data_IF_372412061895
#
_entry.id   IF_372412061895
#
_cell.length_a   1.000
_cell.length_b   1.000
_cell.length_c   1.000
_cell.angle_alpha   90.00
_cell.angle_beta   90.00
_cell.angle_gamma   90.00
#
_symmetry.space_group_name_H-M   'P 1'
#
loop_
_entity.id
_entity.type
_entity.pdbx_description
1 polymer ?
#
# COMPACT_ATOMS: atom_id res chain seq x y z
N UNK A 1 3.80 10.09 -9.10
CA UNK A 1 3.66 11.12 -7.76
C UNK A 1 3.10 10.39 -6.70
N UNK A 2 2.01 9.08 -6.45
CA UNK A 2 1.70 8.65 -5.42
C UNK A 2 2.96 8.30 -4.50
N UNK A 3 3.26 7.10 -4.98
CA UNK A 3 5.23 6.85 -3.93
C UNK A 3 5.59 8.03 -3.47
N UNK A 4 6.11 8.89 -4.12
CA UNK A 4 6.26 9.99 -3.46
C UNK A 4 5.87 11.11 -2.39
N UNK A 5 4.64 11.32 -2.78
CA UNK A 5 3.97 11.41 -1.31
C UNK A 5 3.50 10.58 -0.16
N UNK A 6 3.31 8.99 -0.91
CA UNK A 6 3.29 8.24 0.47
C UNK A 6 4.66 8.54 1.08
N UNK A 7 5.75 8.40 0.91
CA UNK A 7 7.14 8.56 1.46
C UNK A 7 7.36 9.54 2.19
N UNK A 8 6.44 11.12 1.97
CA UNK A 8 6.38 11.79 2.29
C UNK A 8 5.56 11.77 3.58
N UNK A 9 4.90 11.04 3.55
CA UNK A 9 3.51 10.94 5.10
C UNK A 9 2.59 11.45 4.32
N UNK A 10 2.81 12.12 2.87
CA UNK A 10 1.33 12.76 2.83
C UNK A 10 0.01 11.82 2.09
N UNK A 11 -0.50 11.19 3.09
CA UNK A 11 -1.30 10.29 2.39
C UNK A 11 -2.80 10.42 1.59
N UNK A 12 -3.57 10.96 1.81
CA UNK A 12 -4.03 11.81 0.84
C UNK A 12 -4.02 12.33 -0.39
N UNK A 13 -2.80 12.86 -0.42
CA UNK A 13 -2.18 13.16 -2.02
C UNK A 13 -1.89 12.07 -2.56
N UNK A 14 -0.93 11.22 -1.75
CA UNK A 14 -0.67 10.03 -2.70
C UNK A 14 -1.58 9.05 -2.79
N UNK A 15 -2.62 9.00 -2.63
CA UNK A 15 -4.32 8.45 -2.59
C UNK A 15 -4.96 8.86 -4.12
N UNK A 16 -5.23 10.07 -3.89
CA UNK A 16 -5.36 11.00 -4.74
C UNK A 16 -4.80 10.98 -6.02
N UNK A 17 -3.13 10.64 -6.10
CA UNK A 17 -2.31 10.63 -6.96
C UNK A 17 -2.48 8.91 -7.89
N UNK A 18 -2.92 7.91 -6.74
CA UNK A 18 -3.36 7.15 -7.02
C UNK A 18 -4.36 6.36 -7.69
N UNK A 19 -5.43 7.37 -7.03
CA UNK A 19 -6.87 6.95 -7.85
C UNK A 19 -6.88 7.46 -9.55
N UNK A 20 -6.06 8.78 -9.72
CA UNK A 20 -5.45 8.70 -11.27
C UNK A 20 -5.49 8.22 -12.13
N UNK A 21 -5.08 6.80 -11.62
CA UNK A 21 -4.28 6.15 -12.57
C UNK A 21 -5.61 4.80 -12.93
N UNK A 22 -5.43 4.91 -14.27
CA UNK A 22 -6.66 3.93 -14.95
C UNK A 22 -7.09 2.23 -14.83
N UNK A 23 -5.73 2.28 -14.40
CA UNK A 23 -5.76 1.11 -14.11
C UNK A 23 -4.43 0.63 -12.38
N UNK A 24 -4.73 -0.03 -11.72
CA UNK A 24 -4.43 -0.14 -10.83
C UNK A 24 -3.53 -1.45 -10.16
N UNK A 25 -2.32 -1.85 -10.51
CA UNK A 25 -1.26 -3.49 -10.38
C UNK A 25 -1.78 -3.32 -8.49
N UNK A 26 -1.65 -4.44 -8.13
CA UNK A 26 -0.96 -4.85 -6.73
C UNK A 26 -0.50 -3.76 -6.12
N UNK A 27 0.89 -3.71 -6.81
CA UNK A 27 2.02 -2.47 -5.90
C UNK A 27 1.27 -1.51 -5.69
N UNK A 28 0.64 -0.77 -6.87
CA UNK A 28 -0.17 0.52 -6.18
C UNK A 28 -1.33 0.45 -5.14
N UNK A 29 -2.03 -0.67 -5.67
CA UNK A 29 -2.92 -1.33 -4.48
C UNK A 29 -2.43 -1.17 -3.01
N UNK A 30 -1.12 -1.63 -3.25
CA UNK A 30 -0.62 -2.05 -1.87
C UNK A 30 -0.25 -0.88 -1.44
N UNK A 31 0.40 0.15 -1.96
CA UNK A 31 0.94 1.67 -1.57
C UNK A 31 -1.04 1.95 -1.13
N UNK A 32 -2.03 2.25 -1.65
CA UNK A 32 -2.98 2.94 -1.45
C UNK A 32 -3.47 2.47 0.19
N UNK A 33 -3.79 0.64 -0.12
CA UNK A 33 -3.86 0.28 1.20
C UNK A 33 -2.98 0.28 2.32
N UNK A 34 -2.01 1.06 2.51
CA UNK A 34 -1.11 1.41 3.59
C UNK A 34 -1.82 2.46 3.88
N UNK A 35 -1.79 3.82 2.56
CA UNK A 35 -2.27 4.73 3.21
C UNK A 35 -3.65 4.98 3.86
N UNK A 36 -4.29 3.95 3.54
CA UNK A 36 -5.76 4.04 4.54
C UNK A 36 -5.80 3.13 5.76
N UNK A 37 -4.31 2.62 5.85
CA UNK A 37 -3.66 2.08 6.86
C UNK A 37 -3.28 3.09 8.31
N UNK A 38 -2.71 3.90 7.37
CA UNK A 38 -2.40 5.15 8.47
C UNK A 38 -3.27 5.79 8.64
N UNK A 39 -4.28 6.03 7.74
CA UNK A 39 -5.03 6.86 8.42
C UNK A 39 -6.64 6.32 8.84
N UNK A 40 -6.24 4.64 9.14
CA UNK A 40 -6.71 3.94 10.51
C UNK A 40 -8.65 4.32 9.37
N UNK A 41 -8.54 4.29 8.37
CA UNK A 41 -9.89 3.46 7.36
C UNK A 41 -9.82 2.04 6.86
N UNK A 42 -10.25 1.19 7.87
CA UNK A 42 -10.37 0.06 7.41
C UNK A 42 -11.22 -0.60 6.35
N UNK A 43 -12.13 0.38 5.96
CA UNK A 43 -13.01 -0.31 4.88
C UNK A 43 -12.35 -0.05 3.69
N UNK A 44 -11.94 1.21 3.44
CA UNK A 44 -11.02 1.44 1.96
C UNK A 44 -10.18 0.60 2.17
N UNK A 45 -9.57 0.68 3.24
CA UNK A 45 -8.31 -0.38 3.03
C UNK A 45 -8.14 -2.29 2.68
N UNK A 46 -9.28 -2.45 3.55
CA UNK A 46 -9.95 -4.19 2.89
C UNK A 46 -10.38 -4.44 1.81
N UNK A 47 -10.87 -3.04 1.17
CA UNK A 47 -11.43 -3.05 -0.69
C UNK A 47 -10.09 -3.18 -1.77
N UNK A 48 -8.98 -2.68 -0.94
CA UNK A 48 -7.67 -2.34 -1.57
C UNK A 48 -7.05 -3.55 -1.53
N UNK A 49 -7.10 -4.47 -0.52
CA UNK A 49 -6.35 -5.50 -0.03
C UNK A 49 -7.09 -6.91 -0.54
N UNK A 50 -8.57 -6.67 -0.77
CA UNK A 50 -9.11 -7.77 -1.61
C UNK A 50 -8.81 -7.57 -3.26
N UNK A 51 -8.89 -6.36 -3.20
CA UNK A 51 -8.32 -6.46 -4.87
C UNK A 51 -6.99 -6.73 -5.43
N UNK A 52 -6.01 -6.63 -4.51
CA UNK A 52 -4.52 -7.72 -4.54
C UNK A 52 -4.81 -8.96 -4.65
N UNK A 53 -5.75 -9.28 -3.37
CA UNK A 53 -5.42 -11.03 -3.80
C UNK A 53 -6.25 -11.32 -4.89
N UNK A 54 -7.77 -10.80 -6.18
CA UNK A 54 -7.69 -11.10 -6.93
C UNK A 54 -7.06 -11.14 -8.17
N UNK A 55 -6.00 -9.60 -7.96
CA UNK A 55 -4.86 -9.94 -8.99
C UNK A 55 -3.86 -10.55 -9.13
N UNK A 56 -2.83 -10.78 -7.66
CA UNK A 56 -2.35 -11.62 -7.43
C UNK A 56 -2.33 -12.71 -5.77
N UNK A 57 -2.94 -13.38 -6.94
CA UNK A 57 -3.47 -14.80 -5.22
C UNK A 57 -2.50 -14.99 -4.57
N UNK A 58 -1.05 -14.94 -4.95
CA UNK A 58 0.39 -14.89 -4.53
C UNK A 58 0.78 -13.91 -3.41
N UNK A 59 0.31 -12.98 -3.72
CA UNK A 59 0.75 -11.87 -3.26
C UNK A 59 1.54 -12.24 -1.71
N UNK A 60 2.28 -11.98 -1.76
CA UNK A 60 3.51 -12.38 0.08
C UNK A 60 4.04 -10.46 0.30
N UNK A 61 3.81 -10.55 1.85
CA UNK A 61 4.20 -9.40 2.11
C UNK A 61 5.47 -8.91 1.87
N UNK A 62 6.66 -9.92 2.80
CA UNK A 62 8.13 -9.76 2.61
C UNK A 62 8.48 -10.00 1.28
N UNK A 63 7.61 -10.42 0.54
CA UNK A 63 8.32 -10.87 -1.25
C UNK A 63 8.10 -9.70 -1.92
N UNK A 64 6.83 -8.56 -1.25
CA UNK A 64 6.50 -7.45 -1.94
C UNK A 64 7.54 -6.58 -1.50
N UNK A 65 7.93 -6.61 -0.32
CA UNK A 65 8.75 -5.81 0.80
C UNK A 65 10.22 -5.95 0.05
N UNK A 66 10.48 -7.08 -0.74
CA UNK A 66 11.71 -7.00 -0.94
C UNK A 66 12.01 -6.53 -2.20
N UNK A 67 10.68 -6.55 -3.22
CA UNK A 67 10.82 -5.32 -4.23
C UNK A 67 11.32 -4.31 -3.97
N UNK A 68 11.32 -3.50 -2.84
CA UNK A 68 11.12 -1.90 -2.73
C UNK A 68 12.60 -1.43 -2.29
N UNK A 69 13.32 -1.17 -3.46
CA UNK A 69 14.48 -0.57 -3.26
C UNK A 69 14.49 0.52 -2.88
N UNK A 70 13.92 0.80 -1.26
CA UNK A 70 14.64 1.89 -0.54
C UNK A 70 15.57 1.68 -0.06
N UNK A 71 16.57 2.88 0.08
CA UNK A 71 17.92 2.89 0.27
C UNK A 71 18.03 2.97 1.87
N UNK A 72 16.75 3.31 2.67
CA UNK A 72 16.58 3.56 4.42
C UNK A 72 15.47 2.90 4.77
N UNK A 73 15.67 1.57 5.72
CA UNK A 73 15.00 0.44 6.25
C UNK A 73 14.26 1.62 6.98
N UNK A 74 13.89 2.51 7.22
CA UNK A 74 12.57 3.38 7.55
C UNK A 74 11.99 3.36 7.10
N UNK A 75 11.56 3.16 5.41
CA UNK A 75 10.69 3.74 4.20
C UNK A 75 10.26 2.24 4.57
N UNK A 76 11.00 1.40 4.24
CA UNK A 76 10.49 -0.33 4.28
C UNK A 76 9.50 -0.37 5.16
N UNK A 77 10.06 -0.19 6.81
CA UNK A 77 8.92 -0.56 7.96
C UNK A 77 7.58 0.45 7.77
N UNK A 78 8.00 1.77 7.03
CA UNK A 78 6.76 2.73 6.67
C UNK A 78 5.89 1.93 6.08
N UNK A 79 5.77 1.33 5.32
CA UNK A 79 5.06 0.70 4.05
C UNK A 79 4.85 -0.71 4.89
N UNK A 80 5.30 -1.58 5.28
CA UNK A 80 5.89 -2.90 5.71
C UNK A 80 4.24 -2.58 7.43
N UNK A 81 4.46 -1.42 8.23
CA UNK A 81 3.95 -1.02 9.45
C UNK A 81 2.24 -0.35 8.71
N UNK A 82 2.09 -0.15 7.47
CA UNK A 82 1.08 0.66 6.79
C UNK A 82 0.43 0.01 6.71
N UNK A 83 0.90 -1.77 5.84
CA UNK A 83 0.16 -2.80 5.17
C UNK A 83 -0.56 -3.75 6.99
N UNK A 84 0.53 -3.54 7.83
CA UNK A 84 0.07 -4.64 9.17
C UNK A 84 -1.01 -3.05 9.41
N UNK A 85 -1.55 -2.12 9.49
CA UNK A 85 -2.91 -1.72 9.99
C UNK A 85 -4.12 -1.73 9.45
N UNK A 86 -3.66 -1.95 7.53
CA UNK A 86 -4.13 -1.86 6.32
C UNK A 86 -4.98 -3.38 6.60
N UNK A 87 -4.57 -4.16 7.94
CA UNK A 87 -5.17 -5.66 7.79
C UNK A 87 -4.86 -6.65 6.77
N UNK A 88 -3.39 -6.68 6.30
CA UNK A 88 -2.87 -7.47 5.41
C UNK A 88 -2.60 -8.88 5.69
N UNK A 89 -2.65 -8.92 7.91
CA UNK A 89 -1.97 -10.04 8.32
C UNK A 89 -3.56 -11.60 7.34
N UNK A 90 -4.81 -10.46 7.08
CA UNK A 90 -5.99 -11.30 7.09
C UNK A 90 -6.35 -11.67 5.55
N UNK A 91 -5.01 -11.13 4.54
CA UNK A 91 -5.10 -11.61 2.74
C UNK A 91 -5.08 -13.09 2.85
#
# INVERSE_FOLDING_TARGET
>A
LGKAHFAARQYGEAIEAFMHLSTMDSVQRAFAAACYGWLGDEIAAAAHLGKIRTLDPQFDLDSFIATLHFAQESDVQHVREGLLKAGIADL
#
